data_IF_277878737084
#
_entry.id   IF_277878737084
#
_cell.length_a   1.000
_cell.length_b   1.000
_cell.length_c   1.000
_cell.angle_alpha   90.00
_cell.angle_beta   90.00
_cell.angle_gamma   90.00
#
_symmetry.space_group_name_H-M   'P 1'
#
loop_
_entity.id
_entity.type
_entity.pdbx_description
1 polymer ?
#
# COMPACT_ATOMS: atom_id res chain seq x y z
N UNK A 1 35.68 -8.68 -53.88
CA UNK A 1 35.89 -8.46 -52.32
C UNK A 1 36.11 -7.09 -52.06
N UNK A 2 34.60 -7.27 -51.65
CA UNK A 2 34.08 -5.61 -50.84
C UNK A 2 34.88 -5.67 -49.34
N UNK A 3 35.28 -4.78 -49.05
CA UNK A 3 36.11 -4.89 -47.63
C UNK A 3 35.01 -4.16 -47.32
N UNK A 4 34.12 -4.45 -46.31
CA UNK A 4 32.82 -4.28 -45.31
C UNK A 4 34.07 -3.21 -43.99
N UNK A 5 33.75 -1.68 -44.36
CA UNK A 5 34.42 -0.89 -43.29
C UNK A 5 33.27 -0.75 -42.20
N UNK A 6 33.92 -1.45 -40.95
CA UNK A 6 33.44 -1.31 -39.75
C UNK A 6 34.00 -0.12 -39.44
N UNK A 7 32.98 1.40 -39.63
CA UNK A 7 33.73 2.23 -39.00
C UNK A 7 33.36 2.28 -37.81
N UNK A 8 34.41 2.81 -36.72
CA UNK A 8 34.55 2.37 -35.51
C UNK A 8 34.06 3.45 -34.60
N UNK A 9 34.19 4.81 -35.59
CA UNK A 9 33.24 5.88 -34.92
C UNK A 9 31.50 6.10 -35.32
N UNK A 10 31.37 5.17 -35.99
CA UNK A 10 29.32 4.81 -36.06
C UNK A 10 29.12 4.00 -34.77
N UNK A 11 30.14 2.91 -34.39
CA UNK A 11 29.61 2.08 -33.37
C UNK A 11 29.61 2.58 -32.22
N UNK A 12 30.76 3.83 -31.73
CA UNK A 12 30.83 4.44 -30.64
C UNK A 12 29.58 5.10 -30.43
N UNK A 13 29.48 6.23 -31.47
CA UNK A 13 28.28 7.02 -31.46
C UNK A 13 26.74 6.11 -31.07
N UNK A 14 26.62 5.17 -31.72
CA UNK A 14 25.45 4.46 -31.41
C UNK A 14 25.59 4.27 -29.77
N UNK A 15 26.84 3.13 -29.09
CA UNK A 15 26.82 3.37 -27.50
C UNK A 15 26.65 4.60 -26.97
N UNK A 16 27.38 5.55 -27.84
CA UNK A 16 26.88 7.40 -26.37
C UNK A 16 25.55 7.06 -26.39
N UNK A 17 24.67 7.40 -27.41
CA UNK A 17 23.39 7.67 -27.71
C UNK A 17 22.69 6.02 -26.92
N UNK A 18 22.77 5.23 -26.98
CA UNK A 18 22.50 4.26 -25.99
C UNK A 18 22.05 4.40 -24.58
N UNK A 19 23.58 4.86 -24.15
CA UNK A 19 23.72 5.25 -23.11
C UNK A 19 23.55 6.26 -22.14
N UNK A 20 23.42 7.49 -22.90
CA UNK A 20 22.67 8.77 -22.75
C UNK A 20 21.03 8.74 -22.42
N UNK A 21 20.41 7.70 -23.42
CA UNK A 21 18.84 7.29 -23.41
C UNK A 21 18.63 6.96 -22.19
N UNK A 22 19.66 5.80 -21.85
CA UNK A 22 19.55 5.25 -20.70
C UNK A 22 19.48 5.72 -19.00
N UNK A 23 20.70 6.70 -18.98
CA UNK A 23 20.79 8.03 -17.89
C UNK A 23 19.55 9.09 -17.90
N UNK A 24 18.78 9.50 -19.10
CA UNK A 24 18.06 9.93 -19.03
C UNK A 24 16.72 10.05 -18.91
N UNK A 25 16.55 8.22 -19.22
CA UNK A 25 15.57 7.35 -18.65
C UNK A 25 15.47 6.96 -16.92
N UNK A 26 16.23 6.93 -16.30
CA UNK A 26 17.22 6.95 -14.96
C UNK A 26 16.76 7.50 -14.32
N UNK A 27 17.08 8.62 -14.90
CA UNK A 27 16.61 10.42 -14.24
C UNK A 27 15.30 10.25 -14.28
N UNK A 28 14.34 10.23 -15.25
CA UNK A 28 13.34 10.53 -15.34
C UNK A 28 12.57 9.75 -14.72
N UNK A 29 12.50 8.48 -14.13
CA UNK A 29 11.63 7.64 -13.57
C UNK A 29 12.22 7.73 -11.98
N UNK A 30 13.73 8.14 -11.64
CA UNK A 30 14.10 8.73 -10.15
C UNK A 30 13.66 9.67 -9.60
N UNK A 31 13.52 11.02 -10.99
CA UNK A 31 13.24 12.17 -10.27
C UNK A 31 11.46 12.21 -10.01
N UNK A 32 10.97 11.13 -10.95
CA UNK A 32 9.78 11.21 -11.33
C UNK A 32 9.20 10.24 -9.71
N UNK A 33 9.76 9.70 -9.25
CA UNK A 33 9.39 8.50 -7.70
C UNK A 33 9.93 9.68 -6.92
N UNK A 34 10.88 10.48 -7.17
CA UNK A 34 10.83 11.17 -5.94
C UNK A 34 10.35 12.49 -5.73
N UNK A 35 9.79 12.97 -6.91
CA UNK A 35 8.78 14.00 -6.52
C UNK A 35 7.28 13.16 -5.85
N UNK A 36 7.26 12.33 -6.48
CA UNK A 36 5.47 11.56 -5.55
C UNK A 36 6.17 11.48 -4.49
N UNK A 37 7.00 10.81 -3.74
CA UNK A 37 7.21 10.59 -2.60
C UNK A 37 7.65 11.93 -1.79
N UNK A 38 7.91 13.13 -2.42
CA UNK A 38 7.85 14.11 -1.58
C UNK A 38 6.61 14.90 -1.54
N UNK A 39 6.03 15.08 -2.62
CA UNK A 39 4.07 15.22 -2.34
C UNK A 39 3.63 14.61 -1.49
N UNK A 40 3.17 13.10 -1.21
CA UNK A 40 2.90 12.17 -0.81
C UNK A 40 3.30 11.46 0.65
N UNK A 41 4.78 12.10 0.99
CA UNK A 41 5.31 11.98 2.15
C UNK A 41 5.12 13.14 3.11
N UNK A 42 4.38 12.64 4.00
CA UNK A 42 4.82 13.15 5.74
C UNK A 42 6.21 13.47 6.13
N UNK A 43 6.09 14.42 6.35
CA UNK A 43 7.97 15.24 6.67
C UNK A 43 8.33 14.34 8.28
N UNK A 44 8.80 12.78 8.12
CA UNK A 44 9.84 12.15 8.81
C UNK A 44 10.54 13.30 9.85
N UNK A 45 10.34 13.53 10.80
CA UNK A 45 10.97 14.71 12.13
C UNK A 45 12.30 13.47 12.73
N UNK A 46 13.40 13.71 11.66
CA UNK A 46 14.54 12.72 12.39
C UNK A 46 14.89 14.09 13.00
N UNK A 47 14.74 13.61 14.40
CA UNK A 47 15.69 13.97 15.93
C UNK A 47 16.58 12.86 16.25
N UNK A 48 17.67 13.41 16.80
CA UNK A 48 18.94 12.35 17.08
C UNK A 48 19.10 12.16 18.59
N UNK A 49 19.51 11.46 18.93
CA UNK A 49 20.16 10.66 20.59
C UNK A 49 19.57 10.81 21.82
N UNK A 50 19.25 9.98 22.77
CA UNK A 50 20.50 9.09 22.93
C UNK A 50 20.39 8.44 23.93
N UNK A 51 21.32 7.28 23.73
CA UNK A 51 21.44 6.04 24.10
C UNK A 51 21.63 6.24 26.10
N UNK A 52 21.06 5.29 26.95
CA UNK A 52 21.39 5.01 28.20
C UNK A 52 20.51 3.73 28.62
N UNK A 53 21.40 2.34 29.34
CA UNK A 53 20.98 1.67 29.69
C UNK A 53 20.09 1.06 30.54
N UNK A 54 20.32 -0.43 30.43
CA UNK A 54 19.57 -1.27 31.10
C UNK A 54 20.18 -0.94 32.73
N UNK A 55 19.44 -1.32 34.08
CA UNK A 55 19.45 -2.45 34.46
C UNK A 55 17.79 -3.05 35.43
N UNK A 56 17.77 -4.39 35.52
CA UNK A 56 17.00 -4.94 35.91
C UNK A 56 16.32 -4.45 37.45
N UNK A 57 15.10 -4.79 38.10
CA UNK A 57 14.44 -5.29 39.49
C UNK A 57 13.12 -5.51 39.41
N UNK A 58 11.84 -6.33 39.05
CA UNK A 58 11.34 -7.18 40.06
C UNK A 58 10.51 -6.38 40.54
N UNK A 59 9.33 -7.15 40.41
CA UNK A 59 8.01 -7.24 41.40
C UNK A 59 6.64 -5.47 41.62
N UNK A 60 5.46 -6.32 40.81
CA UNK A 60 4.44 -6.38 41.89
C UNK A 60 3.14 -6.33 40.60
N UNK A 61 2.25 -6.85 40.84
CA UNK A 61 1.07 -7.09 39.83
C UNK A 61 0.29 -5.92 39.94
N UNK A 62 -0.79 -5.97 38.83
CA UNK A 62 -1.87 -4.79 38.96
C UNK A 62 -2.25 -4.28 37.33
N UNK A 63 -3.04 -5.50 37.01
CA UNK A 63 -4.40 -5.15 35.67
C UNK A 63 -4.09 -4.21 34.36
N UNK A 64 -4.34 -4.60 33.49
CA UNK A 64 -4.51 -4.50 32.23
C UNK A 64 -5.54 -3.26 31.92
N UNK A 65 -5.37 -2.37 32.44
CA UNK A 65 -6.08 -1.06 32.22
C UNK A 65 -6.06 -0.56 30.99
N UNK A 66 -7.25 -0.21 30.16
CA UNK A 66 -7.70 -0.67 28.71
C UNK A 66 -7.23 1.11 28.13
N UNK A 67 -7.11 1.04 26.76
CA UNK A 67 -7.50 2.21 26.07
C UNK A 67 -6.85 3.57 26.18
N UNK A 68 -5.86 3.76 25.60
CA UNK A 68 -5.28 5.52 25.35
C UNK A 68 -6.42 5.94 24.65
N UNK A 69 -7.25 6.52 24.75
CA UNK A 69 -8.47 7.76 24.22
C UNK A 69 -7.86 8.31 22.94
N UNK A 70 -8.30 7.78 22.08
CA UNK A 70 -7.88 8.39 20.72
C UNK A 70 -9.02 9.18 20.56
N UNK A 71 -8.59 10.68 20.44
CA UNK A 71 -9.27 11.67 19.78
C UNK A 71 -10.21 11.15 18.79
N UNK A 72 -11.70 11.47 18.53
CA UNK A 72 -12.05 11.19 17.20
C UNK A 72 -11.90 11.26 15.90
N UNK A 73 -10.76 10.49 15.60
CA UNK A 73 -10.34 10.21 14.01
C UNK A 73 -11.87 9.73 13.60
N UNK A 74 -12.13 10.43 12.74
CA UNK A 74 -13.07 10.21 11.54
C UNK A 74 -12.60 8.54 11.15
N UNK A 75 -13.22 7.19 12.00
CA UNK A 75 -12.73 6.24 11.76
C UNK A 75 -12.93 5.79 9.58
N UNK A 76 -12.14 5.43 8.87
CA UNK A 76 -12.06 5.31 7.96
C UNK A 76 -13.35 4.49 7.45
N UNK A 77 -14.32 4.27 6.11
CA UNK A 77 -15.22 3.35 5.81
C UNK A 77 -14.80 1.81 5.81
N UNK A 78 -13.53 2.17 4.88
CA UNK A 78 -12.94 0.84 4.75
C UNK A 78 -11.44 0.46 4.42
N UNK A 79 -10.98 -0.71 5.59
CA UNK A 79 -9.76 -0.44 4.99
C UNK A 79 -9.64 -2.11 5.17
N UNK A 80 -8.38 -2.45 3.88
CA UNK A 80 -8.39 -3.95 3.73
C UNK A 80 -6.58 -4.24 3.74
N UNK A 81 -6.66 -5.06 4.37
CA UNK A 81 -5.03 -5.56 5.06
C UNK A 81 -5.07 -7.18 4.39
N UNK A 82 -4.10 -7.65 3.59
CA UNK A 82 -3.56 -8.90 3.01
C UNK A 82 -2.69 -9.47 4.32
N UNK A 83 -3.68 -10.52 4.99
CA UNK A 83 -2.69 -11.08 5.87
C UNK A 83 -2.26 -11.90 5.56
N UNK A 84 -2.79 -12.93 4.33
CA UNK A 84 -2.51 -14.17 3.77
C UNK A 84 -1.72 -14.41 2.33
N UNK A 85 -1.57 -14.88 1.45
CA UNK A 85 -1.31 -15.42 0.33
C UNK A 85 -2.22 -14.03 -0.23
N UNK A 86 -1.17 -13.70 -1.36
CA UNK A 86 -1.92 -12.86 -2.42
C UNK A 86 -3.71 -13.03 -3.08
N UNK A 87 -4.20 -12.13 -3.73
CA UNK A 87 -5.76 -12.26 -3.42
C UNK A 87 -6.03 -11.33 -4.76
N UNK A 88 -7.15 -11.40 -5.59
CA UNK A 88 -7.71 -10.76 -5.96
C UNK A 88 -9.13 -10.21 -5.42
N UNK A 89 -9.35 -9.36 -5.63
CA UNK A 89 -10.15 -8.01 -4.97
C UNK A 89 -10.42 -6.93 -5.53
N UNK A 90 -11.80 -6.65 -5.56
CA UNK A 90 -12.72 -5.71 -6.06
C UNK A 90 -13.47 -4.94 -5.31
N UNK A 91 -13.20 -3.34 -5.23
CA UNK A 91 -14.16 -2.74 -4.68
C UNK A 91 -14.39 -1.78 -5.57
N UNK A 92 -15.71 -1.33 -5.16
CA UNK A 92 -16.75 -0.37 -6.13
C UNK A 92 -17.73 0.23 -4.79
N UNK A 93 -17.87 1.12 -6.08
CA UNK A 93 -18.86 2.29 -5.31
C UNK A 93 -20.13 1.43 -5.60
N UNK A 94 -20.77 1.27 -3.59
CA UNK A 94 -22.31 0.78 -4.75
C UNK A 94 -23.60 1.53 -4.25
N UNK A 95 -23.57 2.25 -6.05
CA UNK A 95 -24.37 2.96 -6.44
C UNK A 95 -24.68 2.35 -7.76
N UNK A 96 -25.42 2.87 -8.28
CA UNK A 96 -26.17 2.58 -9.90
C UNK A 96 -25.39 2.70 -10.98
N UNK A 97 -23.64 3.66 -10.65
CA UNK A 97 -22.71 4.07 -12.08
C UNK A 97 -21.59 3.16 -11.35
N UNK A 98 -21.78 2.00 -9.94
CA UNK A 98 -20.66 0.88 -10.21
C UNK A 98 -19.31 1.45 -10.01
N UNK A 99 -18.41 2.49 -10.10
CA UNK A 99 -17.39 3.41 -10.12
C UNK A 99 -16.67 2.16 -9.10
N UNK A 100 -15.62 1.90 -9.94
CA UNK A 100 -14.91 0.69 -9.78
C UNK A 100 -13.27 1.46 -9.06
N UNK A 101 -13.05 1.20 -7.66
CA UNK A 101 -11.81 1.82 -6.94
C UNK A 101 -10.54 0.98 -6.92
N UNK A 102 -10.97 -0.39 -6.94
CA UNK A 102 -9.62 -1.56 -6.94
C UNK A 102 -10.42 -2.55 -7.82
N UNK A 103 -9.31 -3.11 -8.89
CA UNK A 103 -9.40 -4.18 -9.76
C UNK A 103 -8.21 -4.86 -9.80
N UNK A 104 -7.79 -5.72 -9.04
CA UNK A 104 -6.30 -6.35 -8.89
C UNK A 104 -6.02 -7.27 -7.76
N UNK A 105 -5.14 -7.74 -7.95
CA UNK A 105 -4.35 -8.92 -7.08
C UNK A 105 -3.79 -7.86 -5.89
N UNK A 106 -4.01 -7.98 -5.07
CA UNK A 106 -3.50 -7.36 -3.78
C UNK A 106 -2.21 -8.32 -3.22
N UNK A 107 -1.09 -7.97 -2.97
CA UNK A 107 -0.05 -8.60 -2.24
C UNK A 107 -0.01 -9.42 -0.61
N UNK A 108 0.68 -10.08 -0.18
CA UNK A 108 0.92 -10.03 0.80
C UNK A 108 1.14 -8.88 1.86
N UNK A 109 1.02 -8.57 2.86
CA UNK A 109 1.56 -7.17 3.50
C UNK A 109 0.75 -5.69 3.00
N UNK A 110 0.55 -5.96 1.56
CA UNK A 110 -0.55 -4.44 1.27
C UNK A 110 -2.03 -4.04 2.17
N UNK A 111 -1.93 -2.53 2.32
CA UNK A 111 -2.99 -2.32 2.72
C UNK A 111 -3.36 -1.40 1.74
N UNK A 112 -4.71 -1.23 1.96
CA UNK A 112 -6.03 -0.22 1.01
C UNK A 112 -7.10 0.63 1.81
N UNK A 113 -6.95 1.82 1.62
CA UNK A 113 -7.55 2.43 2.50
C UNK A 113 -8.65 3.07 1.54
N UNK A 114 -9.96 3.25 2.01
CA UNK A 114 -10.91 3.59 1.01
C UNK A 114 -11.77 5.31 2.37
N UNK A 115 -11.72 5.94 1.03
CA UNK A 115 -12.39 7.14 1.94
C UNK A 115 -14.54 7.30 1.72
N UNK A 116 -14.43 6.71 0.61
CA UNK A 116 -15.69 6.62 -0.02
C UNK A 116 -16.81 5.22 0.82
N UNK A 117 -18.39 5.35 0.48
CA UNK A 117 -18.90 4.60 1.06
C UNK A 117 -20.93 5.50 0.20
N UNK A 118 -21.29 4.36 -0.09
CA UNK A 118 -21.12 2.51 -0.18
C UNK A 118 -20.46 1.93 -0.81
N UNK A 119 -19.76 1.29 -0.05
CA UNK A 119 -18.89 0.17 -1.35
C UNK A 119 -19.41 -1.34 -1.31
N UNK A 120 -19.27 -2.17 -2.19
CA UNK A 120 -19.46 -3.44 -2.43
C UNK A 120 -17.86 -4.26 -2.60
N UNK A 121 -17.45 -4.86 -1.74
CA UNK A 121 -16.23 -5.41 -1.53
C UNK A 121 -16.12 -6.99 -2.13
N UNK A 122 -15.40 -7.10 -2.69
CA UNK A 122 -15.53 -8.61 -2.93
C UNK A 122 -13.92 -9.00 -3.35
N UNK A 123 -13.54 -10.27 -2.79
CA UNK A 123 -11.87 -11.02 -2.65
C UNK A 123 -12.47 -12.82 -3.38
N UNK A 124 -11.60 -12.82 -4.02
CA UNK A 124 -11.40 -13.96 -4.34
C UNK A 124 -10.85 -15.37 -3.30
N UNK A 125 -9.74 -14.60 -2.25
CA UNK A 125 -9.83 -15.94 -0.64
C UNK A 125 -9.74 -14.52 -0.21
N UNK A 126 -11.14 -14.56 0.66
CA UNK A 126 -11.41 -13.32 1.92
C UNK A 126 -11.11 -14.09 2.92
N UNK A 127 -10.14 -15.56 3.43
CA UNK A 127 -9.22 -15.67 4.65
C UNK A 127 -8.08 -15.51 4.49
N UNK A 128 -7.87 -14.71 3.25
CA UNK A 128 -6.02 -13.89 3.31
C UNK A 128 -6.67 -12.61 3.17
N UNK A 129 -7.56 -11.99 3.82
CA UNK A 129 -8.15 -10.54 4.31
C UNK A 129 -8.22 -10.29 5.45
N UNK A 130 -7.74 -9.06 6.13
CA UNK A 130 -8.05 -8.32 7.16
C UNK A 130 -9.43 -7.04 6.68
N UNK A 131 -10.53 -6.61 7.22
CA UNK A 131 -11.16 -6.16 6.74
C UNK A 131 -11.55 -5.79 7.46
N UNK A 132 -11.68 -3.65 8.08
CA UNK A 132 -12.00 -2.77 8.91
C UNK A 132 -12.84 -2.18 8.15
N UNK A 133 -14.44 -2.07 8.77
CA UNK A 133 -15.46 -1.11 8.75
C UNK A 133 -15.75 -0.15 9.88
N UNK A 134 -15.58 1.04 8.99
CA UNK A 134 -15.78 1.73 10.19
C UNK A 134 -15.10 1.89 11.61
N UNK A 135 -14.20 1.49 11.56
CA UNK A 135 -13.23 0.74 12.70
C UNK A 135 -13.52 -0.52 13.47
N UNK A 136 -14.60 -1.24 12.84
CA UNK A 136 -14.57 -2.21 13.12
C UNK A 136 -14.20 -3.94 12.58
N UNK A 137 -13.01 -4.21 13.04
CA UNK A 137 -12.56 -5.59 12.30
C UNK A 137 -13.84 -6.58 12.41
N UNK A 138 -13.85 -7.26 11.09
CA UNK A 138 -14.85 -8.12 10.27
C UNK A 138 -14.64 -9.29 10.32
N UNK A 139 -14.88 -10.57 10.86
CA UNK A 139 -14.88 -11.76 10.60
C UNK A 139 -14.22 -12.11 9.53
N UNK A 140 -13.09 -12.62 9.79
CA UNK A 140 -12.36 -13.58 8.58
C UNK A 140 -13.54 -14.62 7.66
N UNK A 141 -13.26 -14.82 6.50
CA UNK A 141 -13.77 -15.64 5.56
C UNK A 141 -12.91 -17.09 5.64
N UNK A 142 -13.65 -18.32 5.78
CA UNK A 142 -12.81 -19.56 5.24
C UNK A 142 -11.67 -19.04 4.20
N UNK A 143 -10.22 -19.57 4.88
CA UNK A 143 -9.57 -19.77 3.44
C UNK A 143 -9.79 -20.63 1.88
N UNK A 144 -9.53 -19.74 1.19
CA UNK A 144 -9.69 -20.06 -0.40
C UNK A 144 -10.78 -19.94 -0.72
N UNK A 145 -11.95 -19.30 -0.19
CA UNK A 145 -13.21 -18.90 -0.10
C UNK A 145 -13.12 -17.37 -0.51
N UNK A 146 -14.66 -17.21 -1.61
CA UNK A 146 -14.82 -15.76 -1.99
C UNK A 146 -15.17 -15.91 -0.80
N UNK A 147 -14.78 -14.19 -0.28
CA UNK A 147 -15.39 -12.98 0.47
C UNK A 147 -16.30 -11.71 -0.11
N UNK A 148 -17.33 -11.36 0.50
CA UNK A 148 -17.76 -10.69 0.16
C UNK A 148 -18.15 -9.38 1.41
N UNK A 149 -18.14 -8.22 1.76
CA UNK A 149 -18.42 -7.25 2.24
C UNK A 149 -19.43 -5.91 2.17
N UNK A 150 -20.25 -5.48 2.55
CA UNK A 150 -21.07 -4.38 1.91
C UNK A 150 -20.76 -3.52 3.27
N UNK A 151 -19.97 -2.44 2.69
CA UNK A 151 -19.71 -0.70 3.46
C UNK A 151 -20.76 -0.09 3.50
N UNK A 152 -21.70 0.48 4.63
CA UNK A 152 -22.45 1.45 4.54
C UNK A 152 -21.85 2.71 4.48
N UNK A 153 -22.91 3.64 3.87
CA UNK A 153 -22.08 4.69 4.40
C UNK A 153 -23.29 5.46 6.20
N UNK A 154 -22.46 5.84 6.29
CA UNK A 154 -22.75 6.60 7.98
C UNK A 154 -24.02 7.45 7.40
N UNK A 155 -24.92 7.40 8.02
CA UNK A 155 -25.91 8.46 8.14
C UNK A 155 -24.99 10.19 9.63
N UNK A 156 -25.13 11.15 9.17
CA UNK A 156 -24.96 12.18 10.19
C UNK A 156 -26.01 12.25 10.90
#
# INVERSE_FOLDING_TARGET
MGRHRSDPRGLARILIAAVAVMAALALLVGGGMALVNALTGEPEQKGPSSSASRPAAEDTGGDPSPETASSPTVALPLVIRVTGPATYVVVRVADTGGKVLTQGTLNQGETRNYREAPLQVVAYNGGALQVVIHGKVQPQKPDGQRGEWFVKARRG
#
